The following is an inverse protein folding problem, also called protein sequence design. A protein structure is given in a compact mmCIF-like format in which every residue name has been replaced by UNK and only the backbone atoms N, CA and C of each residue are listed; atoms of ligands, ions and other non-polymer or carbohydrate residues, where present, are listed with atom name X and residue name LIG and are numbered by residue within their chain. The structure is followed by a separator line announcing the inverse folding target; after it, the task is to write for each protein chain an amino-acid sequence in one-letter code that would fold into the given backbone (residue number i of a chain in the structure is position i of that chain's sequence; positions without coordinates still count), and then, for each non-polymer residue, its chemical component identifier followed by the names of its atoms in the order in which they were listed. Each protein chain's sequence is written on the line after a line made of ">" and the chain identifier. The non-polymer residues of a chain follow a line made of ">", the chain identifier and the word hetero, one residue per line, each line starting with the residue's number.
data_IF_178099044261
#
_entry.id   IF_178099044261
#
_cell.length_a   1.000
_cell.length_b   1.000
_cell.length_c   1.000
_cell.angle_alpha   90.00
_cell.angle_beta   90.00
_cell.angle_gamma   90.00
#
_symmetry.space_group_name_H-M   'P 1'
#
loop_
_entity.id
_entity.type
_entity.pdbx_description
1 polymer ?
#
# COMPACT_ATOMS: atom_id res chain seq x y z
N UNK A 1 11.84 3.04 -19.67
CA UNK A 1 10.65 2.35 -18.96
C UNK A 1 9.38 2.75 -18.40
N UNK A 2 9.07 3.83 -18.71
CA UNK A 2 8.27 4.86 -17.49
C UNK A 2 7.24 3.61 -16.71
N UNK A 3 7.80 4.10 -15.47
CA UNK A 3 7.12 2.96 -14.49
C UNK A 3 5.69 3.45 -14.16
N UNK A 4 4.30 2.81 -14.49
CA UNK A 4 3.54 3.85 -14.62
C UNK A 4 3.16 3.44 -13.01
N UNK A 5 2.93 5.01 -12.73
CA UNK A 5 2.35 4.65 -11.40
C UNK A 5 1.29 3.86 -10.82
N UNK A 6 1.61 3.46 -10.05
CA UNK A 6 0.50 2.60 -9.26
C UNK A 6 -0.82 3.25 -8.97
N UNK A 7 -2.52 3.06 -9.06
CA UNK A 7 -3.19 4.18 -9.28
C UNK A 7 -3.86 3.61 -7.28
N UNK A 8 -3.96 4.85 -7.14
CA UNK A 8 -4.25 4.27 -4.91
C UNK A 8 -5.22 3.85 -4.69
N UNK A 9 -6.28 3.07 -5.83
CA UNK A 9 -6.62 1.74 -5.80
C UNK A 9 -6.12 0.86 -5.26
N UNK A 10 -4.56 0.26 -6.40
CA UNK A 10 -4.07 -0.62 -5.49
C UNK A 10 -3.37 -0.51 -4.52
N UNK A 11 -2.90 0.75 -4.23
CA UNK A 11 -1.53 1.00 -3.28
C UNK A 11 -3.25 0.80 -1.42
N UNK A 12 -4.00 1.47 -2.26
CA UNK A 12 -5.31 1.37 -0.71
C UNK A 12 -5.44 -0.47 -0.36
N UNK A 13 -5.19 -0.91 -1.60
CA UNK A 13 -5.74 -2.97 -1.52
C UNK A 13 -4.60 -3.32 -0.60
N UNK A 14 -3.20 -2.83 -0.67
CA UNK A 14 -1.94 -3.58 0.13
C UNK A 14 -2.01 -2.83 1.55
N UNK A 15 -2.78 -1.56 1.39
CA UNK A 15 -3.36 -1.00 3.11
C UNK A 15 -3.82 -1.71 3.34
N UNK A 16 -5.17 -1.99 3.06
CA UNK A 16 -6.67 -2.96 3.84
C UNK A 16 -6.14 -4.04 3.69
N UNK A 17 -4.83 -5.10 3.37
CA UNK A 17 -4.23 -6.24 3.59
C UNK A 17 -3.51 -6.04 4.60
N UNK A 18 -2.91 -4.97 4.73
CA UNK A 18 -2.03 -4.24 6.65
C UNK A 18 -2.80 -4.17 7.41
N UNK A 19 -3.88 -3.32 7.54
CA UNK A 19 -4.34 -3.34 8.39
C UNK A 19 -5.73 -4.95 8.63
N UNK A 20 -5.82 -5.81 7.88
CA UNK A 20 -6.27 -7.00 8.19
C UNK A 20 -5.05 -7.41 8.94
N UNK A 21 -3.67 -7.13 9.34
CA UNK A 21 -3.19 -8.12 10.29
C UNK A 21 -2.21 -8.75 9.09
N UNK A 22 -2.50 -8.83 7.82
CA UNK A 22 -1.72 -9.71 6.64
C UNK A 22 -0.23 -9.63 6.72
N UNK A 23 0.56 -10.55 6.93
CA UNK A 23 2.16 -10.07 6.66
C UNK A 23 2.60 -9.88 5.34
N UNK A 24 3.48 -9.01 5.34
CA UNK A 24 4.13 -8.58 4.02
C UNK A 24 4.38 -9.37 2.84
N UNK A 25 4.54 -10.73 3.59
CA UNK A 25 4.54 -11.96 2.70
C UNK A 25 3.94 -12.40 2.09
N UNK A 26 2.75 -12.51 3.04
CA UNK A 26 1.29 -12.58 2.40
C UNK A 26 0.60 -11.92 1.34
N UNK A 27 0.60 -10.25 1.46
CA UNK A 27 0.78 -9.31 0.53
C UNK A 27 1.13 -9.62 -0.59
N UNK A 28 2.50 -9.71 -0.59
CA UNK A 28 3.29 -9.98 -1.99
C UNK A 28 2.59 -11.23 -2.74
N UNK A 29 1.92 -11.73 -2.01
CA UNK A 29 1.20 -13.74 -2.64
C UNK A 29 0.13 -13.25 -3.41
N UNK A 30 -0.85 -12.24 -2.81
CA UNK A 30 -1.89 -11.85 -3.00
C UNK A 30 -1.92 -10.84 -3.90
N UNK A 31 -1.12 -10.03 -3.93
CA UNK A 31 -0.71 -8.12 -4.69
C UNK A 31 0.20 -8.69 -6.06
N UNK A 32 0.80 -9.81 -6.42
CA UNK A 32 1.82 -9.75 -7.13
C UNK A 32 2.71 -8.95 -7.38
N UNK A 33 3.09 -7.73 -6.56
CA UNK A 33 4.05 -7.09 -6.12
C UNK A 33 5.22 -7.36 -5.26
N UNK A 34 6.41 -6.72 -5.43
CA UNK A 34 7.48 -7.02 -4.76
C UNK A 34 7.37 -6.60 -3.89
N UNK A 35 8.10 -7.08 -2.59
CA UNK A 35 8.48 -7.08 -1.23
C UNK A 35 8.76 -5.50 -1.37
N UNK A 36 10.09 -5.46 -1.75
CA UNK A 36 10.11 -3.82 -1.94
C UNK A 36 9.38 -2.75 -2.09
N UNK A 37 8.54 -2.70 -2.89
CA UNK A 37 7.49 -1.96 -3.25
C UNK A 37 6.21 -1.76 -2.25
N UNK A 38 5.59 -2.86 -1.53
CA UNK A 38 5.14 -2.84 -0.50
C UNK A 38 5.77 -1.82 0.54
N UNK A 39 6.75 -2.61 0.95
CA UNK A 39 7.72 -1.66 1.95
C UNK A 39 7.93 0.06 1.72
N UNK A 40 8.23 0.09 0.62
CA UNK A 40 7.89 1.56 -0.02
C UNK A 40 6.50 2.32 0.38
N UNK A 41 5.47 2.07 -0.02
CA UNK A 41 4.06 2.07 0.26
C UNK A 41 3.71 2.05 2.10
N UNK A 42 4.46 0.87 2.16
CA UNK A 42 4.33 1.35 4.03
C UNK A 42 4.83 2.61 4.93
N UNK A 43 6.09 2.93 4.26
CA UNK A 43 6.83 3.83 4.91
C UNK A 43 6.65 4.87 4.28
N UNK A 44 6.06 5.29 3.03
CA UNK A 44 5.49 6.44 3.14
C UNK A 44 4.40 6.68 3.63
N UNK A 45 3.23 6.07 4.15
CA UNK A 45 2.70 5.93 4.62
C UNK A 45 2.91 6.50 6.56
N UNK A 46 3.78 5.76 6.85
CA UNK A 46 4.61 5.68 7.84
C UNK A 46 4.95 7.08 8.30
N UNK A 47 5.75 7.62 7.38
CA UNK A 47 6.41 9.27 6.88
C UNK A 47 5.02 10.02 6.64
N UNK A 48 3.80 10.26 6.15
CA UNK A 48 3.16 10.84 6.42
C UNK A 48 2.16 10.92 7.84
N UNK A 49 1.49 12.41 8.12
CA UNK A 49 1.04 12.17 9.17
C UNK A 49 -0.23 11.70 9.22
N UNK A 50 -0.70 10.57 8.33
CA UNK A 50 -1.63 10.19 8.22
C UNK A 50 -1.84 8.45 8.79
N UNK A 51 -2.87 7.81 9.86
CA UNK A 51 -2.54 6.81 10.04
C UNK A 51 -3.20 6.06 9.31
N UNK A 52 -2.81 4.49 8.94
CA UNK A 52 -3.21 3.71 7.85
C UNK A 52 -4.70 4.25 8.01
N UNK A 53 -6.02 4.03 8.63
CA UNK A 53 -6.99 4.02 8.70
C UNK A 53 -7.57 5.37 7.77
N UNK A 54 -6.76 6.73 8.21
CA UNK A 54 -7.33 8.22 7.16
C UNK A 54 -6.52 7.74 5.97
N UNK A 55 -5.32 6.77 5.80
CA UNK A 55 -4.79 6.75 4.22
C UNK A 55 -5.62 6.05 3.47
N UNK A 56 -6.55 5.13 3.99
CA UNK A 56 -7.62 4.68 3.35
C UNK A 56 -8.67 5.24 2.71
N UNK A 57 -9.16 6.15 3.61
CA UNK A 57 -9.94 7.41 2.68
C UNK A 57 -9.55 8.40 2.18
N UNK A 58 -8.39 8.89 1.73
CA UNK A 58 -7.89 9.37 0.60
C UNK A 58 -8.33 8.66 -0.47
N UNK A 59 -9.76 10.19 -0.95
CA UNK A 59 -9.48 9.03 -2.48
C UNK A 59 -8.54 10.26 -3.61
N UNK A 60 -8.82 9.78 -4.84
CA UNK A 60 -7.58 9.95 -6.01
C UNK A 60 -8.46 11.52 -6.82
N UNK A 61 -8.96 12.08 -6.24
CA UNK A 61 -9.16 13.40 -6.85
C UNK A 61 -8.34 14.47 -6.27
#
# INVERSE_FOLDING_TARGET
>A
MAAKSKTMQQIRNILQQRANGLSIRAIVRHSNYSRNTIRGYLRLIERSSYTLSESLKLSDE
#
